data_IF_107238226913
#
_entry.id   IF_107238226913
#
_cell.length_a   1.000
_cell.length_b   1.000
_cell.length_c   1.000
_cell.angle_alpha   90.00
_cell.angle_beta   90.00
_cell.angle_gamma   90.00
#
_symmetry.space_group_name_H-M   'P 1'
#
loop_
_entity.id
_entity.type
_entity.pdbx_description
1 polymer ?
#
# COMPACT_ATOMS: atom_id res chain seq x y z
N UNK A 1 67.22 3.69 -25.61
CA UNK A 1 66.79 4.49 -24.65
C UNK A 1 65.13 4.64 -24.36
N UNK A 2 64.28 4.23 -23.70
CA UNK A 2 63.06 3.98 -23.88
C UNK A 2 62.60 4.38 -22.12
N UNK A 3 62.06 6.22 -22.84
CA UNK A 3 61.69 6.76 -21.13
C UNK A 3 60.01 6.69 -20.93
N UNK A 4 60.25 5.61 -19.74
CA UNK A 4 59.13 5.16 -18.97
C UNK A 4 58.27 6.58 -18.20
N UNK A 5 57.36 6.97 -18.66
CA UNK A 5 57.03 8.40 -18.50
C UNK A 5 55.46 7.61 -17.46
N UNK A 6 56.01 6.85 -16.26
CA UNK A 6 54.95 6.93 -15.58
C UNK A 6 54.22 8.10 -15.29
N UNK A 7 52.67 8.11 -15.34
CA UNK A 7 51.90 9.50 -15.02
C UNK A 7 51.04 9.54 -13.88
N UNK A 8 51.48 10.10 -12.65
CA UNK A 8 51.01 10.58 -11.74
C UNK A 8 49.25 10.65 -11.59
N UNK A 9 49.16 9.72 -11.04
CA UNK A 9 47.61 8.73 -10.49
C UNK A 9 47.57 10.03 -9.17
N UNK A 10 48.46 10.43 -8.65
CA UNK A 10 47.58 11.02 -7.36
C UNK A 10 46.37 12.29 -7.43
N UNK A 11 46.53 13.31 -8.48
CA UNK A 11 46.06 14.03 -8.78
C UNK A 11 44.45 13.32 -9.58
N UNK A 12 44.15 12.02 -9.66
CA UNK A 12 43.03 12.12 -9.47
C UNK A 12 42.55 11.07 -8.57
N UNK A 13 43.13 10.93 -7.53
CA UNK A 13 42.74 9.96 -6.17
C UNK A 13 42.28 11.33 -5.26
N UNK A 14 42.70 12.29 -5.26
CA UNK A 14 42.34 13.43 -4.54
C UNK A 14 41.20 14.04 -5.09
N UNK A 15 40.60 13.77 -6.78
CA UNK A 15 39.39 14.82 -7.04
C UNK A 15 38.11 13.20 -6.52
N UNK A 16 38.82 12.29 -6.62
CA UNK A 16 38.15 11.19 -6.31
C UNK A 16 37.20 11.31 -5.06
N UNK A 17 38.01 11.35 -3.40
CA UNK A 17 37.97 11.68 -2.19
C UNK A 17 37.14 13.42 -2.15
N UNK A 18 37.52 14.16 -2.69
CA UNK A 18 36.51 15.50 -3.10
C UNK A 18 35.21 14.63 -3.38
N UNK A 19 35.46 14.56 -4.74
CA UNK A 19 33.68 14.22 -4.68
C UNK A 19 32.68 13.43 -4.00
N UNK A 20 33.50 12.16 -3.44
CA UNK A 20 32.86 11.21 -1.80
C UNK A 20 32.16 12.29 -1.04
N UNK A 21 33.38 13.57 -0.20
CA UNK A 21 32.95 13.89 0.46
C UNK A 21 31.47 14.78 0.50
N UNK A 22 31.69 15.38 -0.76
CA UNK A 22 30.13 16.26 -1.22
C UNK A 22 29.05 15.17 -1.46
N UNK A 23 29.21 14.26 -1.55
CA UNK A 23 28.26 13.21 -2.19
C UNK A 23 27.56 12.63 -1.14
N UNK A 24 28.21 12.67 0.07
CA UNK A 24 28.22 11.77 1.57
C UNK A 24 27.43 12.47 2.60
N UNK A 25 28.31 14.36 2.46
CA UNK A 25 27.84 14.77 3.41
C UNK A 25 26.28 15.34 2.93
N UNK A 26 26.17 15.74 1.53
CA UNK A 26 24.77 15.90 1.30
C UNK A 26 23.81 14.64 1.55
N UNK A 27 23.84 13.74 1.61
CA UNK A 27 23.44 12.08 2.16
C UNK A 27 23.26 12.27 3.53
N UNK A 28 23.99 12.92 4.30
CA UNK A 28 23.45 12.93 5.80
C UNK A 28 22.56 14.35 6.23
N UNK A 29 22.90 15.57 5.65
CA UNK A 29 22.39 16.37 5.68
C UNK A 29 20.83 16.57 5.80
N UNK A 30 20.14 16.05 4.72
CA UNK A 30 18.78 15.47 4.76
C UNK A 30 18.22 14.80 5.36
N UNK A 31 18.68 14.41 6.34
CA UNK A 31 18.14 13.55 7.44
C UNK A 31 17.66 14.08 8.96
N UNK A 32 18.63 15.11 9.23
CA UNK A 32 18.49 16.03 10.30
C UNK A 32 17.42 16.85 10.75
N UNK A 33 16.26 17.68 9.71
CA UNK A 33 15.60 18.50 9.35
C UNK A 33 14.70 18.57 10.03
N UNK A 34 13.66 17.42 10.78
CA UNK A 34 12.55 16.93 10.94
C UNK A 34 12.06 16.71 12.24
N UNK A 35 12.97 17.12 13.28
CA UNK A 35 12.52 17.00 15.20
C UNK A 35 12.39 18.40 15.73
N UNK A 36 11.98 19.62 15.03
CA UNK A 36 11.39 20.48 15.64
C UNK A 36 9.69 20.85 15.03
N UNK A 37 8.56 20.28 15.13
CA UNK A 37 7.04 21.16 15.12
C UNK A 37 6.42 20.29 15.58
N UNK A 38 5.99 19.78 16.92
CA UNK A 38 5.07 19.56 17.52
C UNK A 38 4.80 19.59 19.36
N UNK A 39 4.82 21.20 19.39
CA UNK A 39 4.17 21.23 20.61
C UNK A 39 3.64 22.59 20.24
N UNK A 40 2.48 23.02 21.05
CA UNK A 40 0.83 23.38 20.79
C UNK A 40 -0.09 22.94 19.63
N UNK A 41 -1.02 23.18 19.47
CA UNK A 41 -1.85 23.55 20.28
C UNK A 41 -3.77 23.10 20.55
N UNK A 42 -4.19 22.23 21.10
CA UNK A 42 -5.30 21.69 21.89
C UNK A 42 -5.56 21.74 22.82
N UNK A 43 -6.69 22.88 23.46
CA UNK A 43 -7.63 23.13 24.80
C UNK A 43 -8.68 23.76 23.63
N UNK A 44 -9.47 23.88 24.90
CA UNK A 44 -11.25 24.02 24.23
C UNK A 44 -11.47 23.44 23.15
N UNK A 45 -12.79 23.08 22.65
CA UNK A 45 -13.96 22.72 23.88
C UNK A 45 -14.75 21.02 23.85
N UNK A 46 -15.20 21.08 24.75
CA UNK A 46 -16.07 20.01 25.25
C UNK A 46 -17.42 20.37 25.99
N UNK A 47 -18.51 21.02 24.79
CA UNK A 47 -19.93 21.65 26.03
C UNK A 47 -20.71 20.25 26.26
N UNK A 48 -21.47 19.99 26.84
CA UNK A 48 -22.01 18.84 27.55
C UNK A 48 -23.68 18.51 27.31
N UNK A 49 -23.93 17.01 27.99
CA UNK A 49 -25.37 16.80 28.49
C UNK A 49 -26.05 16.48 27.29
N UNK A 50 -26.56 15.56 27.06
CA UNK A 50 -27.60 14.38 27.82
C UNK A 50 -29.24 14.12 27.48
N UNK A 51 -29.85 13.45 26.90
CA UNK A 51 -29.66 11.69 27.66
C UNK A 51 -30.61 11.35 26.38
N UNK A 52 -31.19 9.86 26.19
CA UNK A 52 -31.65 9.06 27.59
C UNK A 52 -31.87 7.28 27.00
N UNK A 53 -32.03 6.43 27.75
CA UNK A 53 -32.64 4.71 27.75
C UNK A 53 -33.29 4.69 26.83
N UNK A 54 -34.41 3.49 26.89
CA UNK A 54 -34.10 2.44 27.15
C UNK A 54 -34.70 1.11 26.68
N UNK A 55 -34.48 -0.16 26.85
CA UNK A 55 -34.68 -1.60 26.87
C UNK A 55 -35.41 -1.65 25.49
N UNK A 56 -35.78 -2.94 25.24
CA UNK A 56 -35.07 -4.52 25.65
C UNK A 56 -34.79 -5.35 24.45
N UNK A 57 -35.00 -7.25 23.69
CA UNK A 57 -34.17 -7.93 25.00
C UNK A 57 -33.32 -8.93 23.84
N UNK A 58 -33.71 -10.26 23.25
CA UNK A 58 -34.06 -11.03 22.77
C UNK A 58 -33.66 -12.48 22.59
N UNK A 59 -34.26 -13.22 22.46
CA UNK A 59 -33.90 -15.01 22.01
C UNK A 59 -34.37 -15.49 20.70
N UNK A 60 -34.10 -16.69 20.03
CA UNK A 60 -32.66 -17.23 20.86
C UNK A 60 -32.76 -18.70 19.82
N UNK A 61 -31.61 -19.83 19.71
CA UNK A 61 -31.87 -21.27 19.21
C UNK A 61 -31.72 -21.37 17.36
N UNK A 62 -31.00 -22.16 16.97
CA UNK A 62 -30.18 -23.44 17.30
C UNK A 62 -29.90 -24.04 15.96
N UNK A 63 -28.88 -24.85 16.01
CA UNK A 63 -28.55 -26.55 14.62
C UNK A 63 -28.10 -25.49 13.82
N UNK A 64 -26.75 -25.74 13.44
CA UNK A 64 -25.66 -27.34 13.72
C UNK A 64 -25.92 -28.21 12.71
N UNK A 65 -24.83 -28.61 11.13
CA UNK A 65 -24.52 -29.74 11.14
C UNK A 65 -22.87 -29.45 11.23
N UNK A 66 -22.25 -30.66 11.40
CA UNK A 66 -20.91 -30.98 11.57
C UNK A 66 -19.73 -30.64 10.24
N UNK A 67 -19.09 -29.94 9.68
CA UNK A 67 -18.15 -30.84 8.33
C UNK A 67 -17.32 -29.94 8.95
N UNK A 68 -15.79 -30.79 8.71
CA UNK A 68 -14.20 -30.64 9.35
C UNK A 68 -13.76 -29.83 8.80
N UNK A 69 -14.11 -28.79 8.38
CA UNK A 69 -13.08 -27.23 7.11
C UNK A 69 -12.11 -27.46 8.45
N UNK A 70 -10.46 -26.72 7.49
CA UNK A 70 -9.67 -26.36 9.05
C UNK A 70 -10.02 -24.54 8.84
N UNK A 71 -10.44 -24.26 9.86
CA UNK A 71 -11.38 -23.17 9.93
C UNK A 71 -9.83 -21.75 9.28
N UNK A 72 -10.30 -20.96 8.32
CA UNK A 72 -9.68 -19.67 7.99
C UNK A 72 -9.89 -18.81 9.03
N UNK A 73 -8.76 -18.20 9.91
CA UNK A 73 -8.87 -17.21 10.40
C UNK A 73 -8.70 -16.46 9.47
N UNK A 74 -9.99 -15.79 9.24
CA UNK A 74 -10.42 -14.71 8.49
C UNK A 74 -9.81 -12.96 8.63
N UNK A 75 -8.65 -12.86 8.20
CA UNK A 75 -8.03 -11.21 8.48
C UNK A 75 -9.59 -10.73 8.53
N UNK A 76 -9.12 -9.38 9.51
CA UNK A 76 -9.83 -8.14 10.07
C UNK A 76 -9.77 -7.19 8.64
N UNK A 77 -10.72 -6.54 8.36
CA UNK A 77 -10.30 -5.74 6.86
C UNK A 77 -9.07 -4.10 7.78
N UNK A 78 -9.23 -4.01 8.98
CA UNK A 78 -7.98 -3.03 9.64
C UNK A 78 -6.12 -3.94 9.64
N UNK A 79 -6.10 -5.08 9.57
CA UNK A 79 -5.31 -6.53 9.53
C UNK A 79 -4.62 -6.01 7.72
N UNK A 80 -6.37 -5.90 7.01
CA UNK A 80 -5.81 -6.36 6.02
C UNK A 80 -5.10 -4.64 5.14
N UNK A 81 -5.92 -3.72 5.92
CA UNK A 81 -5.46 -2.60 5.37
C UNK A 81 -3.81 -1.95 6.29
N UNK A 82 -3.35 -2.47 7.28
CA UNK A 82 -2.06 -2.73 7.57
C UNK A 82 -1.23 -3.17 7.06
N UNK A 83 -1.83 -4.40 6.30
CA UNK A 83 -0.68 -4.99 5.11
C UNK A 83 -0.57 -4.77 3.91
N UNK A 84 -1.73 -3.63 3.48
CA UNK A 84 -1.67 -3.20 1.77
C UNK A 84 -0.84 -1.87 2.09
N UNK A 85 -0.93 -1.22 3.28
CA UNK A 85 -0.06 0.25 3.75
C UNK A 85 1.31 0.01 3.73
N UNK A 86 1.93 -0.95 4.43
CA UNK A 86 3.31 -1.58 3.97
C UNK A 86 3.75 -1.87 2.68
N UNK A 87 2.66 -2.85 2.18
CA UNK A 87 3.26 -2.77 0.79
C UNK A 87 3.53 -1.78 -0.55
N UNK A 88 2.17 -1.04 -0.01
CA UNK A 88 2.56 0.64 -0.62
C UNK A 88 3.79 1.22 0.10
N UNK A 89 3.89 1.54 1.11
CA UNK A 89 4.71 2.21 1.35
C UNK A 89 6.27 2.05 0.81
N UNK A 90 6.70 0.78 1.47
CA UNK A 90 7.46 0.21 0.30
C UNK A 90 7.48 0.25 -1.51
N UNK A 91 6.33 -0.08 -1.68
CA UNK A 91 6.41 -0.24 -3.08
C UNK A 91 6.77 1.69 -3.78
N UNK A 92 6.47 2.54 -2.98
CA UNK A 92 6.51 4.06 -3.56
C UNK A 92 7.52 5.02 -2.57
N UNK A 93 8.25 4.27 -2.05
CA UNK A 93 9.00 4.88 -1.04
C UNK A 93 8.66 5.86 -0.29
N UNK A 94 7.50 5.50 0.83
CA UNK A 94 6.34 6.53 1.69
C UNK A 94 7.05 6.13 3.15
N UNK A 95 6.82 7.24 3.68
CA UNK A 95 6.18 6.39 5.49
C UNK A 95 5.00 5.94 5.91
N UNK A 96 4.37 4.50 6.33
CA UNK A 96 3.34 3.65 6.70
C UNK A 96 2.24 4.70 6.66
N UNK A 97 2.62 5.81 7.81
CA UNK A 97 1.50 6.78 8.10
C UNK A 97 0.89 7.77 6.88
N UNK A 98 1.78 7.82 6.19
CA UNK A 98 1.39 8.56 4.61
C UNK A 98 1.08 7.43 3.78
N UNK A 99 0.37 6.78 4.14
CA UNK A 99 -0.38 5.90 2.88
C UNK A 99 -1.98 5.76 3.34
N UNK A 100 -3.25 6.25 2.65
CA UNK A 100 -4.25 5.67 3.48
C UNK A 100 -4.85 4.72 2.08
N UNK A 101 -5.71 3.70 2.71
CA UNK A 101 -6.15 2.84 2.08
C UNK A 101 -7.63 2.63 2.36
N UNK A 102 -8.53 2.82 1.41
CA UNK A 102 -10.03 2.09 1.44
C UNK A 102 -10.44 1.07 0.85
N UNK A 103 -11.26 0.43 1.60
CA UNK A 103 -11.63 -1.16 0.80
C UNK A 103 -13.01 -0.52 0.74
N UNK A 104 -13.64 -0.92 -0.38
CA UNK A 104 -14.57 -0.54 -0.89
C UNK A 104 -15.43 -2.20 -1.24
N UNK A 105 -14.63 -3.30 -1.54
CA UNK A 105 -15.48 -4.66 -2.02
C UNK A 105 -14.42 -5.33 -1.17
N UNK A 106 -14.74 -6.35 -0.62
CA UNK A 106 -14.05 -8.05 0.34
C UNK A 106 -14.71 -8.77 -0.84
N UNK A 107 -14.26 -9.97 -0.95
CA UNK A 107 -14.73 -11.20 -1.38
C UNK A 107 -13.80 -12.53 -0.75
N UNK A 108 -13.54 -12.82 0.29
CA UNK A 108 -12.83 -13.85 0.92
C UNK A 108 -11.32 -13.19 0.68
N UNK A 109 -10.54 -13.73 -0.05
CA UNK A 109 -8.88 -13.94 -0.03
C UNK A 109 -8.73 -12.91 -0.98
N UNK A 110 -10.06 -11.78 -1.59
CA UNK A 110 -9.57 -10.28 -2.73
C UNK A 110 -10.36 -9.17 -2.28
N UNK A 111 -9.33 -8.31 -2.42
CA UNK A 111 -10.63 -6.60 -2.10
C UNK A 111 -9.98 -5.85 -3.25
N UNK A 112 -11.11 -5.04 -3.67
CA UNK A 112 -11.42 -3.92 -4.53
C UNK A 112 -11.42 -2.68 -3.70
N UNK A 113 -10.33 -1.55 -3.67
CA UNK A 113 -10.55 -0.37 -2.97
C UNK A 113 -9.64 0.94 -3.60
N UNK A 114 -8.97 1.88 -2.70
CA UNK A 114 -8.61 2.66 -3.39
C UNK A 114 -7.07 2.83 -2.27
N UNK A 115 -6.20 3.72 -2.58
CA UNK A 115 -4.70 3.95 -2.01
C UNK A 115 -4.97 5.74 -2.23
N UNK A 116 -4.64 6.05 -1.04
CA UNK A 116 -4.32 7.89 -1.29
C UNK A 116 -3.10 8.29 -0.39
N UNK A 117 -1.97 8.84 -1.00
CA UNK A 117 -0.52 9.18 -0.34
C UNK A 117 -1.39 10.76 0.58
N UNK A 118 -0.18 11.10 1.35
CA UNK A 118 -0.16 12.18 2.17
C UNK A 118 0.60 13.07 0.67
N UNK A 119 -0.24 14.91 1.08
CA UNK A 119 -0.17 15.91 -0.12
C UNK A 119 -0.56 15.58 -1.66
N UNK A 120 -0.95 14.08 -1.82
CA UNK A 120 -1.43 14.41 -3.11
C UNK A 120 -2.76 14.27 -3.28
N UNK A 121 -3.15 14.53 -4.28
CA UNK A 121 -4.89 15.36 -5.10
C UNK A 121 -5.87 14.30 -5.12
N UNK A 122 -5.67 13.58 -5.09
CA UNK A 122 -6.16 12.56 -6.17
C UNK A 122 -5.50 11.41 -5.06
N UNK A 123 -6.34 10.02 -4.82
CA UNK A 123 -5.85 8.83 -4.91
C UNK A 123 -5.78 8.07 -6.05
N UNK A 124 -5.39 6.80 -6.07
CA UNK A 124 -5.50 5.87 -7.07
C UNK A 124 -5.96 4.45 -6.79
N UNK A 125 -6.89 3.70 -7.83
CA UNK A 125 -7.32 2.49 -7.22
C UNK A 125 -6.45 1.76 -6.71
N UNK A 126 -7.56 0.59 -6.58
CA UNK A 126 -6.37 -0.94 -5.76
C UNK A 126 -7.25 -2.12 -5.97
N UNK A 127 -6.60 -2.80 -6.29
CA UNK A 127 -6.73 -4.71 -6.30
C UNK A 127 -5.50 -5.09 -5.39
N UNK A 128 -6.25 -6.16 -4.66
CA UNK A 128 -5.31 -6.73 -3.53
C UNK A 128 -5.80 -8.39 -3.29
N UNK A 129 -4.88 -9.17 -3.81
CA UNK A 129 -5.47 -10.49 -3.68
C UNK A 129 -4.14 -11.26 -2.45
N UNK A 130 -5.02 -12.20 -1.53
CA UNK A 130 -3.94 -13.08 -0.86
C UNK A 130 -3.37 -14.48 -1.25
N UNK A 131 -1.82 -14.27 -1.83
CA UNK A 131 -1.48 -15.14 -2.57
C UNK A 131 -0.81 -16.33 -1.83
N UNK A 132 -0.62 -17.12 -1.98
CA UNK A 132 -0.25 -18.14 -0.34
C UNK A 132 0.30 -17.57 0.98
N UNK A 133 -1.15 -16.64 1.06
CA UNK A 133 -1.12 -16.16 2.36
C UNK A 133 -0.37 -14.98 2.76
N UNK A 134 -0.02 -14.57 1.89
CA UNK A 134 0.18 -13.13 1.85
C UNK A 134 -0.50 -12.31 1.24
N UNK A 135 -1.12 -10.87 1.64
CA UNK A 135 -1.76 -9.98 0.46
C UNK A 135 -0.54 -9.94 -0.27
N UNK A 136 -1.05 -9.36 -1.81
CA UNK A 136 -0.30 -8.86 -3.02
C UNK A 136 -0.97 -7.27 -3.47
N UNK A 137 -0.52 -6.66 -3.98
CA UNK A 137 -0.91 -5.66 -4.58
C UNK A 137 -1.35 -6.25 -6.12
N UNK A 138 -2.47 -6.52 -6.89
CA UNK A 138 -2.43 -7.29 -8.02
C UNK A 138 -2.61 -6.00 -9.41
N UNK A 139 -2.94 -4.90 -9.14
CA UNK A 139 -3.00 -3.56 -9.74
C UNK A 139 -3.23 -2.46 -8.66
N UNK A 140 -2.90 -1.32 -9.34
CA UNK A 140 -3.01 0.10 -8.65
C UNK A 140 -2.64 0.71 -9.38
N UNK A 141 -3.26 1.89 -9.62
CA UNK A 141 -3.39 3.47 -10.00
C UNK A 141 -4.90 3.50 -10.73
N UNK A 142 -4.42 4.65 -11.55
CA UNK A 142 -5.94 5.62 -12.48
C UNK A 142 -6.15 5.07 -13.72
N UNK A 143 -5.45 3.90 -14.76
CA UNK A 143 -5.49 3.72 -15.80
C UNK A 143 -6.59 2.41 -15.94
N UNK A 144 -6.63 1.76 -16.93
CA UNK A 144 -7.55 0.21 -17.38
C UNK A 144 -6.77 -0.75 -16.54
N UNK A 145 -7.55 -1.54 -15.99
CA UNK A 145 -6.82 -2.80 -14.87
C UNK A 145 -6.51 -4.02 -16.20
N UNK A 146 -5.13 -4.46 -16.63
CA UNK A 146 -4.73 -4.87 -17.52
C UNK A 146 -5.41 -6.46 -17.21
N UNK A 147 -5.93 -7.19 -18.27
CA UNK A 147 -6.51 -8.97 -17.97
C UNK A 147 -5.95 -9.92 -17.25
N UNK A 148 -3.87 -9.25 -17.88
CA UNK A 148 -3.03 -10.01 -17.36
C UNK A 148 -2.69 -9.46 -15.84
N UNK A 149 -3.15 -8.73 -15.24
CA UNK A 149 -3.13 -8.91 -13.62
C UNK A 149 -3.75 -9.24 -13.12
N UNK A 150 -5.26 -9.58 -13.87
CA UNK A 150 -6.33 -9.88 -12.75
C UNK A 150 -6.23 -11.86 -12.72
N UNK A 151 -5.89 -12.69 -14.57
CA UNK A 151 -6.12 -13.47 -14.65
C UNK A 151 -5.00 -14.71 -14.29
N UNK A 152 -3.58 -13.57 -13.59
CA UNK A 152 -2.88 -14.34 -12.96
C UNK A 152 -2.86 -14.75 -11.14
N UNK A 153 -4.05 -14.76 -11.00
CA UNK A 153 -4.35 -14.61 -9.49
C UNK A 153 -6.53 -15.00 -9.71
N UNK A 154 -6.75 -15.62 -10.78
CA UNK A 154 -8.07 -16.10 -10.97
C UNK A 154 -9.24 -14.62 -10.09
N UNK A 155 -8.77 -13.92 -10.48
CA UNK A 155 -9.35 -12.45 -9.78
C UNK A 155 -11.07 -12.57 -9.87
N UNK A 156 -12.26 -12.63 -8.70
CA UNK A 156 -13.21 -12.91 -9.53
C UNK A 156 -14.33 -11.64 -10.26
N UNK A 157 -14.72 -12.00 -11.24
CA UNK A 157 -15.08 -11.50 -12.26
C UNK A 157 -16.51 -10.56 -11.86
N UNK A 158 -16.86 -11.20 -10.60
CA UNK A 158 -18.15 -9.94 -9.87
C UNK A 158 -17.61 -8.76 -8.94
N UNK A 159 -15.85 -8.94 -8.71
CA UNK A 159 -15.46 -7.51 -8.63
C UNK A 159 -14.70 -6.75 -9.52
N UNK A 160 -14.19 -7.69 -10.61
CA UNK A 160 -13.93 -6.76 -11.70
C UNK A 160 -14.66 -7.72 -12.80
N UNK A 161 -15.56 -6.48 -13.83
CA UNK A 161 -16.29 -6.88 -14.78
C UNK A 161 -15.49 -6.95 -15.93
N UNK A 162 -15.19 -6.04 -15.99
CA UNK A 162 -13.95 -5.66 -17.52
C UNK A 162 -12.39 -5.25 -17.30
N UNK A 163 -11.84 -5.81 -18.22
CA UNK A 163 -10.12 -5.71 -18.48
C UNK A 163 -9.63 -5.40 -19.24
N UNK A 164 -8.49 -4.63 -20.02
CA UNK A 164 -7.53 -4.16 -20.86
C UNK A 164 -6.98 -5.49 -21.06
N UNK A 165 -7.18 -6.22 -22.52
CA UNK A 165 -5.99 -6.75 -23.38
C UNK A 165 -4.96 -6.18 -23.90
N UNK A 166 -4.28 -5.94 -23.48
CA UNK A 166 -2.80 -5.68 -23.79
C UNK A 166 -2.14 -6.09 -25.09
N UNK A 167 -2.69 -7.07 -25.46
CA UNK A 167 -2.12 -7.95 -26.46
C UNK A 167 -2.92 -7.94 -27.87
N UNK A 168 -3.86 -7.62 -27.90
CA UNK A 168 -5.57 -7.65 -28.41
C UNK A 168 -6.27 -6.33 -28.80
N UNK A 169 -5.33 -5.60 -28.08
CA UNK A 169 -5.96 -4.01 -27.85
C UNK A 169 -7.71 -3.86 -27.60
N UNK A 170 -8.35 -4.25 -26.64
CA UNK A 170 -9.71 -4.64 -26.86
C UNK A 170 -9.85 -4.53 -25.25
N UNK A 171 -11.32 -4.49 -25.11
CA UNK A 171 -11.90 -4.53 -23.66
C UNK A 171 -12.31 -5.62 -23.71
N UNK A 172 -12.20 -6.71 -22.41
CA UNK A 172 -12.73 -7.71 -22.56
C UNK A 172 -13.59 -7.78 -21.04
N UNK A 173 -15.04 -8.27 -21.54
CA UNK A 173 -15.94 -8.24 -20.09
C UNK A 173 -15.86 -9.77 -19.87
N UNK A 174 -15.87 -9.91 -18.43
CA UNK A 174 -15.26 -11.12 -18.04
C UNK A 174 -16.35 -11.66 -17.39
N UNK A 175 -17.72 -11.21 -17.54
CA UNK A 175 -18.91 -11.38 -16.84
C UNK A 175 -19.64 -12.72 -17.56
N UNK A 176 -19.14 -13.20 -18.71
CA UNK A 176 -19.78 -14.12 -20.14
C UNK A 176 -19.02 -15.26 -20.27
#
# INVERSE_FOLDING_TARGET
MENNKRKSIFPLVVIFLFIGILVFGAYWYGKQSSLENTKNEIEESKESTSSKDEEKKDEGENGKEDESEKMKEEDTEEEIKTELKKLFAVKYNKEIEDVSITISQRKGDYIVGGVKFTGEMAGGYLLGAKVNGEWKIIFDGNGTIPCSSVDKVDFPSDLVTECWDTVNMESVDRTK
#
